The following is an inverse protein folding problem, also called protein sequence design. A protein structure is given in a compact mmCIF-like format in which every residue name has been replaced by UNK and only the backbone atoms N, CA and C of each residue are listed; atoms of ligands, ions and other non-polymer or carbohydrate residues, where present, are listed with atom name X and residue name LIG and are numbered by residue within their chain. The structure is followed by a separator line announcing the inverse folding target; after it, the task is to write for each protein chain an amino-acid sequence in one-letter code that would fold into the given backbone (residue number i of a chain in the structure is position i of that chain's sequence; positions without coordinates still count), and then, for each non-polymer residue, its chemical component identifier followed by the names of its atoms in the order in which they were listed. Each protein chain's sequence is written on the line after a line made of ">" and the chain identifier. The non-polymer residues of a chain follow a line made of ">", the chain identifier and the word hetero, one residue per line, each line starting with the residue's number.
data_IF_433595400113
#
_entry.id   IF_433595400113
#
_cell.length_a   1.000
_cell.length_b   1.000
_cell.length_c   1.000
_cell.angle_alpha   90.00
_cell.angle_beta   90.00
_cell.angle_gamma   90.00
#
_symmetry.space_group_name_H-M   'P 1'
#
loop_
_entity.id
_entity.type
_entity.pdbx_description
1 polymer ?
#
# COMPACT_ATOMS: atom_id res chain seq x y z
N UNK A 1 0.36 -0.48 -8.73
CA UNK A 1 -0.17 -0.73 -7.48
C UNK A 1 -0.05 0.79 -6.44
N UNK A 2 0.02 1.94 -7.31
CA UNK A 2 -0.40 2.77 -6.49
C UNK A 2 -1.63 2.99 -6.96
N UNK A 3 -2.18 2.79 -8.27
CA UNK A 3 -3.40 2.97 -8.50
C UNK A 3 -4.57 3.01 -7.87
N UNK A 4 -4.04 1.66 -7.35
CA UNK A 4 -5.36 0.61 -6.45
C UNK A 4 -5.31 0.99 -5.16
N UNK A 5 -4.56 1.66 -4.43
CA UNK A 5 -4.32 2.27 -3.15
C UNK A 5 -4.45 3.73 -3.71
N UNK A 6 -4.85 4.67 -4.78
CA UNK A 6 -5.41 5.73 -4.75
C UNK A 6 -7.05 5.81 -4.89
N UNK A 7 -7.63 5.07 -5.55
CA UNK A 7 -9.06 4.44 -5.76
C UNK A 7 -9.52 3.91 -4.30
N UNK A 8 -8.80 3.25 -3.48
CA UNK A 8 -9.10 3.00 -2.34
C UNK A 8 -9.14 3.97 -1.09
N UNK A 9 -7.85 5.32 -1.72
CA UNK A 9 -7.78 6.17 -1.02
C UNK A 9 -9.20 7.77 -1.12
N UNK A 10 -9.37 7.20 -2.68
CA UNK A 10 -10.16 8.43 -2.84
C UNK A 10 -11.86 7.95 -3.04
N UNK A 11 -12.16 6.45 -2.77
CA UNK A 11 -13.46 6.16 -2.40
C UNK A 11 -14.15 7.12 -1.39
N UNK A 12 -14.08 7.59 -0.47
CA UNK A 12 -14.37 8.26 0.17
C UNK A 12 -15.01 9.76 -0.30
N UNK A 13 -14.69 9.95 -1.59
CA UNK A 13 -15.13 11.42 -2.51
C UNK A 13 -15.61 10.78 -4.01
N UNK A 14 -16.80 11.54 -4.35
CA UNK A 14 -17.45 11.16 -5.08
C UNK A 14 -16.72 10.50 -6.44
N UNK A 15 -17.41 9.60 -7.04
CA UNK A 15 -16.73 9.00 -7.54
C UNK A 15 -16.61 9.45 -9.41
N UNK A 16 -15.44 10.05 -9.73
CA UNK A 16 -15.65 10.42 -11.10
C UNK A 16 -15.01 8.99 -12.13
N UNK A 17 -15.18 9.10 -13.84
CA UNK A 17 -15.17 7.76 -13.99
C UNK A 17 -13.45 7.89 -14.37
N UNK A 18 -12.80 6.55 -14.19
CA UNK A 18 -11.65 6.53 -14.01
C UNK A 18 -10.82 6.61 -15.43
N UNK A 19 -10.07 7.04 -16.35
CA UNK A 19 -9.63 7.12 -17.38
C UNK A 19 -9.06 5.50 -17.44
N UNK A 20 -9.33 4.63 -18.45
CA UNK A 20 -8.87 3.71 -18.94
C UNK A 20 -7.21 3.58 -19.22
N UNK A 21 -6.37 3.76 -18.06
CA UNK A 21 -4.73 3.71 -18.39
C UNK A 21 -3.97 2.58 -19.01
N UNK A 22 -3.72 2.66 -20.10
CA UNK A 22 -3.05 1.80 -21.40
C UNK A 22 -2.52 0.50 -20.07
N UNK A 23 -2.52 -1.08 -20.74
CA UNK A 23 -1.83 -2.01 -19.94
C UNK A 23 -0.03 -2.05 -19.24
N UNK A 24 0.16 -1.05 -18.78
CA UNK A 24 1.04 -1.42 -18.02
C UNK A 24 1.21 -1.39 -16.64
N UNK A 25 2.05 -2.68 -16.12
CA UNK A 25 2.54 -3.03 -15.17
C UNK A 25 2.64 -2.34 -13.98
N UNK A 26 1.84 -1.71 -13.38
CA UNK A 26 2.24 -0.60 -12.19
C UNK A 26 2.95 -1.08 -11.09
N UNK A 27 4.16 -0.27 -10.80
CA UNK A 27 4.94 -0.44 -9.70
C UNK A 27 4.34 -1.31 -8.75
N UNK A 28 5.57 -1.91 -8.32
CA UNK A 28 5.59 -2.93 -6.82
C UNK A 28 5.23 -1.16 -6.00
N UNK A 29 4.75 -1.71 -4.87
CA UNK A 29 4.65 -0.74 -3.46
C UNK A 29 4.81 -1.01 -2.19
N UNK A 30 5.38 0.04 -1.63
CA UNK A 30 6.07 -0.41 -0.67
C UNK A 30 5.16 0.84 0.94
N UNK A 31 4.26 -0.37 1.29
CA UNK A 31 3.22 0.69 2.69
C UNK A 31 4.05 0.71 3.53
N UNK A 32 4.71 1.91 4.04
CA UNK A 32 5.14 2.42 5.16
C UNK A 32 4.16 2.86 6.34
N UNK A 33 4.51 2.44 7.82
CA UNK A 33 4.22 3.45 8.99
C UNK A 33 4.46 2.84 10.26
N UNK A 34 4.63 3.47 11.33
CA UNK A 34 5.04 2.85 12.84
C UNK A 34 3.82 1.79 13.01
N UNK A 35 3.64 1.27 14.39
CA UNK A 35 2.93 0.17 14.84
C UNK A 35 1.56 1.14 15.20
N UNK A 36 0.65 0.08 14.99
CA UNK A 36 -0.97 0.63 14.68
C UNK A 36 -1.74 1.75 13.67
N UNK A 37 -0.54 1.88 13.34
CA UNK A 37 -0.87 2.70 11.87
C UNK A 37 -1.99 2.47 11.03
N UNK A 38 -2.66 1.02 10.74
CA UNK A 38 -3.23 0.65 10.05
C UNK A 38 -3.05 0.06 9.16
N UNK A 39 -1.33 -0.12 8.75
CA UNK A 39 -1.23 -0.78 7.33
C UNK A 39 -2.22 -1.98 6.86
N UNK A 40 -2.20 -2.81 7.79
CA UNK A 40 -2.86 -3.99 7.73
C UNK A 40 -5.04 -3.73 7.32
N UNK A 41 -5.13 -2.72 7.50
CA UNK A 41 -6.31 -2.07 6.99
C UNK A 41 -6.52 -1.36 6.07
N UNK A 42 -5.32 -0.51 5.85
CA UNK A 42 -4.98 -0.72 4.38
C UNK A 42 -4.77 -1.18 3.47
N UNK A 43 -4.31 -2.42 3.38
CA UNK A 43 -3.78 -3.54 2.65
C UNK A 43 -4.82 -4.40 2.64
N UNK A 44 -5.84 -4.63 3.32
CA UNK A 44 -7.01 -5.38 3.70
C UNK A 44 -8.26 -4.65 2.35
N UNK A 45 -8.05 -3.18 2.27
CA UNK A 45 -9.19 -2.33 1.75
C UNK A 45 -8.41 -2.45 0.08
N UNK A 46 -7.04 -2.59 -0.03
CA UNK A 46 -6.72 -2.41 -1.54
C UNK A 46 -7.19 -4.49 -1.80
N UNK A 47 -6.89 -5.33 -1.12
CA UNK A 47 -7.58 -6.31 -1.60
C UNK A 47 -8.71 -6.67 -1.95
N UNK A 48 -9.50 -5.73 -0.91
CA UNK A 48 -11.42 -5.67 -1.62
C UNK A 48 -11.42 -5.27 -2.89
N UNK A 49 -10.94 -4.03 -2.98
CA UNK A 49 -10.83 -3.13 -4.25
C UNK A 49 -10.35 -4.07 -5.41
N UNK A 50 -9.27 -5.15 -5.36
CA UNK A 50 -8.59 -5.90 -6.17
C UNK A 50 -9.45 -6.80 -6.49
N UNK A 51 -10.03 -7.49 -5.70
CA UNK A 51 -11.08 -9.01 -5.70
C UNK A 51 -11.94 -7.88 -6.81
N UNK A 52 -12.79 -6.94 -6.16
CA UNK A 52 -14.00 -5.94 -7.19
C UNK A 52 -12.95 -5.89 -8.91
N UNK A 53 -12.37 -6.25 -9.10
CA UNK A 53 -11.59 -5.26 -10.37
C UNK A 53 -12.37 -6.99 -11.12
N UNK A 54 -12.26 -8.06 -10.82
CA UNK A 54 -12.64 -9.47 -11.38
C UNK A 54 -11.77 -9.82 -12.12
N UNK A 55 -10.32 -9.43 -11.96
CA UNK A 55 -9.16 -10.08 -12.73
C UNK A 55 -8.53 -11.17 -11.97
N UNK A 56 -8.81 -11.64 -10.86
CA UNK A 56 -8.22 -12.90 -10.64
C UNK A 56 -8.24 -13.07 -8.92
N UNK A 57 -8.24 -14.12 -8.33
CA UNK A 57 -8.11 -14.12 -6.90
C UNK A 57 -7.28 -12.99 -6.37
N UNK A 58 -7.12 -12.88 -5.13
CA UNK A 58 -5.71 -11.85 -4.41
C UNK A 58 -5.39 -13.02 -3.51
N UNK A 59 -4.10 -12.96 -3.34
CA UNK A 59 -3.04 -13.58 -2.50
C UNK A 59 -2.36 -12.75 -1.14
N UNK A 60 -3.35 -12.77 -0.39
CA UNK A 60 -2.65 -12.17 1.30
C UNK A 60 -1.68 -12.82 1.92
N UNK A 61 -0.73 -12.75 2.19
CA UNK A 61 0.68 -13.28 3.22
C UNK A 61 0.66 -12.38 4.14
N UNK A 62 0.60 -12.67 5.52
CA UNK A 62 0.67 -12.34 6.84
C UNK A 62 1.30 -13.15 7.86
N UNK A 63 1.93 -12.91 8.79
CA UNK A 63 2.81 -13.59 9.64
C UNK A 63 1.59 -14.52 10.54
N UNK A 64 0.59 -14.15 10.83
CA UNK A 64 -0.50 -14.59 11.69
C UNK A 64 -1.52 -14.36 11.47
N UNK A 65 -2.43 -15.40 11.78
CA UNK A 65 -3.70 -15.11 11.51
C UNK A 65 -4.44 -13.61 12.18
N UNK A 66 -4.99 -13.11 11.18
CA UNK A 66 -5.87 -12.12 11.30
C UNK A 66 -7.31 -12.01 12.73
N UNK A 67 -6.90 -11.20 13.83
CA UNK A 67 -8.01 -11.54 14.76
C UNK A 67 -9.24 -10.92 14.21
N UNK A 68 -9.24 -10.19 13.60
CA UNK A 68 -10.75 -9.08 13.09
C UNK A 68 -10.29 -8.72 11.57
N UNK A 69 -11.19 -8.87 10.57
CA UNK A 69 -10.99 -7.90 9.56
C UNK A 69 -11.46 -6.74 9.64
N UNK A 70 -10.73 -5.77 9.01
CA UNK A 70 -11.35 -4.49 9.15
C UNK A 70 -12.75 -4.16 8.66
N UNK A 71 -13.90 -3.96 9.28
CA UNK A 71 -15.15 -3.99 9.05
C UNK A 71 -15.16 -2.59 7.52
N UNK A 72 -14.49 -2.59 6.21
CA UNK A 72 -15.26 -1.76 5.19
C UNK A 72 -16.61 -2.27 4.87
N UNK A 73 -17.53 -1.15 5.00
CA UNK A 73 -18.63 -1.12 4.27
C UNK A 73 -19.87 -2.41 3.63
N UNK A 74 -20.47 -2.35 4.11
CA UNK A 74 -21.63 -3.49 4.15
C UNK A 74 -21.48 -4.63 3.59
N UNK A 75 -22.81 -5.60 3.79
CA UNK A 75 -22.41 -6.89 3.22
C UNK A 75 -22.97 -7.96 2.16
N UNK A 76 -22.51 -6.34 1.16
CA UNK A 76 -22.23 -6.36 -0.78
C UNK A 76 -20.94 -7.16 -0.95
N UNK A 77 -19.99 -7.11 0.40
CA UNK A 77 -18.74 -7.45 0.09
C UNK A 77 -18.30 -8.89 0.51
N UNK A 78 -18.98 -9.38 0.72
CA UNK A 78 -18.88 -10.85 0.92
C UNK A 78 -18.80 -11.85 0.39
N UNK A 79 -19.06 -11.61 -1.20
CA UNK A 79 -18.70 -12.37 -2.41
C UNK A 79 -17.00 -12.17 -2.47
N UNK A 80 -16.63 -10.61 -2.43
CA UNK A 80 -15.82 -10.63 -2.85
C UNK A 80 -14.08 -11.22 -1.89
N UNK A 81 -14.63 -11.12 -0.76
CA UNK A 81 -13.85 -11.79 0.87
C UNK A 81 -13.35 -13.20 0.14
N UNK A 82 -14.30 -13.70 -0.51
CA UNK A 82 -14.09 -15.16 -1.29
C UNK A 82 -12.89 -15.48 -2.14
N UNK A 83 -12.63 -14.06 -2.63
CA UNK A 83 -11.71 -14.19 -3.99
C UNK A 83 -10.18 -13.80 -2.79
N UNK A 84 -10.01 -13.45 -1.84
CA UNK A 84 -8.85 -13.16 -1.15
C UNK A 84 -8.45 -14.67 0.04
N UNK A 85 -7.33 -14.96 -0.82
CA UNK A 85 -6.79 -16.08 -0.40
C UNK A 85 -5.68 -15.63 0.65
N UNK A 86 -5.67 -16.29 2.13
CA UNK A 86 -5.34 -16.21 3.15
C UNK A 86 -4.06 -17.03 3.03
N UNK A 87 -3.09 -16.75 3.41
CA UNK A 87 -1.69 -17.79 3.77
C UNK A 87 -0.66 -17.43 5.04
N UNK A 88 -0.61 -17.92 5.86
CA UNK A 88 0.32 -17.49 7.31
C UNK A 88 1.49 -18.23 7.09
N UNK A 89 2.46 -17.79 6.76
CA UNK A 89 4.13 -18.20 6.98
C UNK A 89 4.38 -17.55 8.36
N UNK A 90 4.70 -18.84 9.56
CA UNK A 90 5.06 -18.42 10.64
C UNK A 90 6.66 -17.49 10.87
N UNK A 91 7.32 -18.00 9.91
CA UNK A 91 8.63 -18.20 9.66
C UNK A 91 9.66 -17.30 8.26
N UNK A 92 10.66 -16.88 8.52
CA UNK A 92 10.93 -16.61 7.25
C UNK A 92 11.55 -17.90 6.63
N UNK A 93 11.92 -18.81 7.06
CA UNK A 93 12.17 -20.24 6.29
C UNK A 93 10.61 -20.84 5.48
N UNK A 94 9.58 -20.29 5.69
CA UNK A 94 8.21 -21.01 5.51
C UNK A 94 7.88 -19.92 4.74
N UNK A 95 7.88 -18.57 4.72
CA UNK A 95 7.78 -17.60 3.11
C UNK A 95 8.84 -17.66 2.34
N UNK A 96 10.02 -18.27 2.80
CA UNK A 96 10.39 -18.25 1.27
C UNK A 96 10.17 -19.59 0.73
N UNK A 97 9.69 -21.05 1.26
CA UNK A 97 9.24 -22.14 0.95
C UNK A 97 8.12 -21.84 0.21
N UNK A 98 7.37 -21.23 0.36
CA UNK A 98 6.10 -20.71 -0.04
C UNK A 98 6.42 -19.65 -1.21
N UNK A 99 7.48 -18.78 -1.31
CA UNK A 99 7.32 -18.14 -2.62
C UNK A 99 8.07 -18.65 -3.75
N UNK A 100 9.45 -19.51 -2.98
CA UNK A 100 10.30 -20.73 -4.11
C UNK A 100 9.00 -21.62 -4.68
N UNK A 101 7.98 -22.40 -4.27
CA UNK A 101 6.87 -23.15 -4.84
C UNK A 101 6.07 -22.66 -5.34
N UNK A 102 6.16 -21.09 -5.85
CA UNK A 102 4.93 -20.24 -6.30
C UNK A 102 4.82 -21.52 -8.22
N UNK A 103 5.44 -21.50 -8.60
CA UNK A 103 5.59 -21.83 -9.40
C UNK A 103 5.07 -23.16 -9.81
N UNK A 104 4.97 -23.86 -8.92
CA UNK A 104 4.07 -25.57 -8.48
C UNK A 104 2.43 -25.20 -8.34
N UNK A 105 1.71 -23.99 -7.95
CA UNK A 105 0.14 -23.61 -7.69
C UNK A 105 -0.23 -23.90 -9.14
N UNK A 106 -1.06 -25.17 -9.11
CA UNK A 106 -2.45 -25.70 -9.66
C UNK A 106 -3.02 -24.05 -9.42
N UNK A 107 -3.74 -23.40 -10.11
CA UNK A 107 -5.18 -22.97 -10.12
C UNK A 107 -4.89 -21.53 -10.57
N UNK A 108 -5.95 -20.63 -10.53
CA UNK A 108 -5.86 -19.46 -10.76
C UNK A 108 -4.68 -18.50 -10.35
N UNK A 109 -4.25 -17.66 -11.30
CA UNK A 109 -2.84 -16.95 -10.92
C UNK A 109 -3.48 -15.59 -10.32
N UNK A 110 -3.10 -15.30 -9.08
CA UNK A 110 -3.39 -14.37 -8.37
C UNK A 110 -3.48 -12.96 -9.40
N UNK A 111 -4.27 -12.35 -9.38
CA UNK A 111 -4.14 -10.72 -9.68
C UNK A 111 -3.38 -9.50 -8.91
N UNK A 112 -3.07 -9.83 -7.76
CA UNK A 112 -2.59 -9.49 -6.53
C UNK A 112 -2.01 -9.90 -5.54
N UNK A 113 -0.56 -10.20 -5.30
CA UNK A 113 0.42 -10.25 -3.89
C UNK A 113 0.37 -9.22 -3.05
N UNK A 114 0.01 -9.46 -1.95
CA UNK A 114 0.05 -8.60 -0.59
C UNK A 114 1.33 -9.59 0.29
N UNK A 115 1.91 -9.06 0.89
CA UNK A 115 2.56 -8.86 2.40
C UNK A 115 2.62 -8.35 3.27
N UNK A 116 1.85 -8.31 4.58
CA UNK A 116 1.50 -7.64 5.38
C UNK A 116 2.93 -8.12 7.03
N UNK A 117 3.79 -7.37 7.08
CA UNK A 117 4.70 -7.55 8.35
C UNK A 117 5.88 -7.60 7.80
N UNK A 118 6.47 -7.10 6.69
CA UNK A 118 7.68 -7.49 6.30
C UNK A 118 8.56 -7.41 7.14
N UNK A 119 8.84 -6.64 8.36
CA UNK A 119 9.77 -6.81 9.21
C UNK A 119 10.05 -7.40 10.33
N UNK A 120 8.36 -8.68 10.11
CA UNK A 120 8.77 -9.70 11.32
C UNK A 120 9.39 -10.79 10.69
N UNK A 121 10.21 -10.71 9.59
CA UNK A 121 10.52 -11.81 8.61
C UNK A 121 12.08 -11.28 8.54
N UNK A 122 12.26 -9.66 8.58
CA UNK A 122 14.01 -9.54 8.40
C UNK A 122 14.36 -9.61 9.51
N UNK A 123 13.65 -9.22 11.16
CA UNK A 123 14.01 -9.12 12.35
C UNK A 123 14.69 -11.10 13.01
N UNK A 124 14.04 -12.25 11.98
CA UNK A 124 14.80 -13.30 12.27
C UNK A 124 16.35 -13.74 11.22
N UNK A 125 16.23 -12.54 10.53
CA UNK A 125 17.92 -13.16 9.71
C UNK A 125 17.97 -11.31 9.20
N UNK A 126 18.45 -10.51 10.34
CA UNK A 126 18.50 -9.03 9.95
C UNK A 126 20.09 -8.51 8.95
N UNK A 127 20.45 -9.71 8.23
CA UNK A 127 21.15 -9.35 7.28
C UNK A 127 20.53 -8.29 6.04
N UNK A 128 21.53 -7.46 5.13
CA UNK A 128 20.95 -6.82 4.28
C UNK A 128 20.89 -7.26 2.69
N UNK A 129 21.79 -8.68 2.58
CA UNK A 129 21.68 -9.29 1.88
C UNK A 129 20.41 -9.93 1.60
N UNK A 130 19.84 -10.44 2.93
CA UNK A 130 18.13 -11.27 3.08
C UNK A 130 17.13 -10.70 2.67
N UNK A 131 17.06 -8.73 2.99
CA UNK A 131 16.13 -8.20 2.54
C UNK A 131 16.29 -7.92 1.09
N UNK A 132 16.92 -7.89 0.26
CA UNK A 132 17.16 -7.92 -0.51
C UNK A 132 17.26 -9.06 -1.75
N UNK A 133 17.21 -10.36 -1.50
CA UNK A 133 16.67 -11.74 -1.43
C UNK A 133 15.40 -12.20 -1.66
N UNK A 134 15.09 -11.57 -0.08
CA UNK A 134 13.59 -10.89 0.19
C UNK A 134 12.49 -10.51 -0.72
N UNK A 135 13.19 -9.40 -1.33
CA UNK A 135 12.31 -8.23 -1.87
C UNK A 135 12.33 -8.58 -3.67
N UNK A 136 14.08 -9.23 -3.93
CA UNK A 136 14.36 -9.75 -5.31
C UNK A 136 13.05 -10.83 -5.76
N UNK A 137 12.95 -11.93 -4.44
CA UNK A 137 12.16 -13.21 -4.68
C UNK A 137 10.41 -12.67 -4.40
N UNK A 138 9.99 -11.75 -3.87
CA UNK A 138 8.54 -11.36 -4.13
C UNK A 138 8.55 -10.70 -5.48
N UNK A 139 9.42 -9.74 -5.59
CA UNK A 139 9.23 -9.47 -6.98
C UNK A 139 9.04 -10.60 -8.36
N UNK A 140 10.19 -11.28 -8.31
CA UNK A 140 9.96 -12.51 -9.12
C UNK A 140 8.83 -13.57 -8.95
N UNK A 141 8.70 -13.31 -8.06
CA UNK A 141 6.92 -14.39 -7.56
C UNK A 141 6.15 -13.25 -8.64
N UNK A 142 5.38 -12.27 -8.34
CA UNK A 142 4.77 -11.49 -8.97
C UNK A 142 5.19 -11.41 -10.31
N UNK A 143 6.09 -11.72 -10.66
CA UNK A 143 6.10 -11.42 -11.90
C UNK A 143 5.84 -13.18 -12.79
N UNK A 144 6.24 -13.75 -12.28
CA UNK A 144 6.26 -15.29 -12.68
C UNK A 144 4.07 -15.52 -12.45
N UNK A 145 3.72 -14.70 -11.66
CA UNK A 145 2.16 -14.47 -11.59
C UNK A 145 1.20 -13.69 -12.61
N UNK A 146 2.27 -12.16 -12.70
CA UNK A 146 2.26 -11.50 -14.02
C UNK A 146 1.81 -12.55 -15.29
N UNK A 147 2.58 -13.14 -15.54
CA UNK A 147 2.84 -14.30 -17.14
C UNK A 147 1.73 -15.20 -17.44
N UNK A 148 1.50 -15.74 -15.83
CA UNK A 148 0.05 -16.88 -15.71
C UNK A 148 -1.34 -16.38 -16.22
N UNK A 149 -1.24 -14.89 -15.61
CA UNK A 149 -2.75 -14.11 -15.15
C UNK A 149 -3.00 -13.93 -17.30
N UNK A 150 -2.14 -13.41 -17.88
CA UNK A 150 -2.66 -13.65 -19.30
C UNK A 150 -3.81 -12.62 -19.92
N UNK A 151 -2.86 -11.25 -21.03
CA UNK A 151 -3.74 -10.38 -21.20
C UNK A 151 -3.81 -9.15 -19.90
N UNK A 152 -3.07 -8.35 -20.24
CA UNK A 152 -3.18 -6.61 -20.38
C UNK A 152 -3.08 -5.92 -19.38
N UNK A 153 -3.00 -6.62 -17.98
CA UNK A 153 -2.31 -6.33 -16.65
C UNK A 153 -1.86 -7.55 -15.63
N UNK A 154 -0.79 -7.18 -15.23
CA UNK A 154 -0.41 -8.91 -14.80
C UNK A 154 -0.32 -8.49 -13.17
N UNK A 155 0.07 -9.51 -11.98
CA UNK A 155 0.07 -9.52 -11.03
C UNK A 155 0.93 -8.25 -10.08
N UNK A 156 -0.44 -7.67 -9.47
CA UNK A 156 0.31 -6.51 -9.01
C UNK A 156 1.15 -6.96 -7.12
N UNK A 157 2.08 -5.75 -6.87
CA UNK A 157 2.78 -5.99 -5.53
C UNK A 157 2.36 -5.16 -4.43
N UNK A 158 1.79 -5.57 -3.24
CA UNK A 158 1.98 -4.37 -1.90
C UNK A 158 2.86 -5.25 -0.49
N UNK A 159 3.58 -4.51 -0.56
CA UNK A 159 4.27 -4.79 1.00
C UNK A 159 3.98 -3.75 1.90
N UNK A 160 4.02 -4.32 3.06
CA UNK A 160 3.43 -3.42 4.46
C UNK A 160 5.11 -3.46 5.07
N UNK A 161 5.88 -2.63 5.74
CA UNK A 161 6.25 -2.69 6.37
C UNK A 161 6.83 -1.47 7.73
N UNK A 162 6.78 -2.23 8.99
CA UNK A 162 7.30 -1.38 10.00
C UNK A 162 7.97 -0.19 9.84
N UNK A 163 8.24 0.74 9.88
CA UNK A 163 8.93 2.01 10.28
C UNK A 163 9.49 2.32 11.58
N UNK A 164 10.40 2.19 12.42
CA UNK A 164 10.94 1.96 13.78
C UNK A 164 11.23 4.03 13.89
N UNK A 165 10.68 4.46 14.32
CA UNK A 165 11.31 5.89 15.18
C UNK A 165 12.73 5.62 14.85
N UNK A 166 13.37 6.88 14.53
CA UNK A 166 14.96 7.37 14.29
C UNK A 166 15.98 6.36 15.68
N UNK A 167 16.76 5.24 15.35
CA UNK A 167 18.04 4.91 16.20
C UNK A 167 18.79 3.96 15.38
N UNK A 168 18.32 3.09 15.04
CA UNK A 168 19.42 1.83 14.21
C UNK A 168 19.58 2.19 12.83
N UNK A 169 20.76 2.62 13.03
CA UNK A 169 21.18 2.80 11.25
C UNK A 169 21.23 1.04 10.37
N UNK A 170 21.55 0.54 10.79
CA UNK A 170 21.01 -0.85 10.30
C UNK A 170 19.97 -0.85 9.21
N UNK A 171 18.67 -0.83 10.53
CA UNK A 171 17.37 -0.31 9.98
C UNK A 171 17.40 0.61 8.85
N UNK A 172 17.88 1.62 8.73
CA UNK A 172 17.95 2.19 8.06
C UNK A 172 18.07 2.43 6.41
N UNK A 173 19.69 1.53 6.28
CA UNK A 173 20.25 0.77 5.21
C UNK A 173 19.21 -0.12 4.84
N UNK A 174 18.57 -1.31 5.75
CA UNK A 174 17.61 -1.86 4.83
C UNK A 174 16.74 -1.40 4.30
N UNK A 175 15.68 -0.34 4.67
CA UNK A 175 14.63 0.43 4.27
C UNK A 175 15.19 1.12 3.24
N UNK A 176 16.40 1.68 3.04
CA UNK A 176 16.57 2.62 1.98
C UNK A 176 17.05 1.39 0.79
N UNK A 177 17.61 0.31 0.80
CA UNK A 177 17.79 -1.32 0.21
C UNK A 177 15.80 -1.41 -0.49
N UNK A 178 15.40 -1.58 0.61
CA UNK A 178 13.58 -1.85 0.11
C UNK A 178 13.15 -1.00 -0.77
N UNK A 179 13.21 0.14 -0.57
CA UNK A 179 13.25 1.39 -1.82
C UNK A 179 13.34 1.16 -3.01
N UNK A 180 14.37 0.42 -3.27
CA UNK A 180 15.71 0.65 -4.70
C UNK A 180 14.45 -0.28 -5.28
N UNK A 181 13.93 -1.38 -5.11
CA UNK A 181 12.75 -2.57 -5.10
C UNK A 181 11.52 -2.23 -5.42
N UNK A 182 11.05 -1.19 -4.28
CA UNK A 182 9.62 -0.60 -4.75
C UNK A 182 9.90 1.07 -4.87
N UNK A 183 9.71 1.42 -6.05
CA UNK A 183 9.81 2.50 -6.36
C UNK A 183 8.67 3.59 -6.37
N UNK A 184 7.24 2.73 -5.73
CA UNK A 184 6.15 3.47 -5.29
C UNK A 184 6.48 3.29 -4.00
N UNK A 185 6.10 4.10 -3.19
CA UNK A 185 5.84 4.59 -1.32
C UNK A 185 4.17 5.12 -0.92
N UNK A 186 3.78 4.58 -0.13
CA UNK A 186 2.92 4.84 0.87
C UNK A 186 3.32 4.88 1.93
N UNK A 187 3.34 6.18 2.65
CA UNK A 187 3.45 6.10 4.08
C UNK A 187 2.10 6.91 5.02
N UNK A 188 1.94 6.26 6.09
CA UNK A 188 1.23 6.44 7.18
C UNK A 188 1.87 7.07 8.35
N UNK A 189 1.43 8.49 8.36
CA UNK A 189 2.14 9.17 9.15
C UNK A 189 0.65 9.38 10.60
N UNK A 190 1.74 9.90 12.07
CA UNK A 190 0.30 10.57 12.23
C UNK A 190 -0.04 11.87 12.29
N UNK A 191 -1.19 12.24 11.85
CA UNK A 191 -1.21 13.64 11.75
C UNK A 191 -1.73 14.58 13.44
N UNK A 192 -1.15 15.85 13.24
CA UNK A 192 -1.22 16.48 14.74
C UNK A 192 -2.08 15.86 15.39
N UNK A 193 -1.67 15.89 17.17
CA UNK A 193 -2.74 15.41 18.27
C UNK A 193 -4.30 16.28 18.26
N UNK A 194 -5.61 15.87 17.57
CA UNK A 194 -6.69 15.82 17.77
C UNK A 194 -7.12 15.29 18.82
N UNK A 195 -7.69 16.14 19.94
CA UNK A 195 -8.38 15.12 21.03
C UNK A 195 -9.40 13.78 20.55
N UNK A 196 -8.83 12.67 20.66
CA UNK A 196 -10.21 11.38 20.58
C UNK A 196 -9.96 11.26 19.76
N UNK A 197 -9.66 11.13 18.40
CA UNK A 197 -9.49 10.48 17.46
C UNK A 197 -7.86 10.08 16.75
N UNK A 198 -7.89 9.03 16.47
CA UNK A 198 -6.58 8.64 15.63
C UNK A 198 -6.80 8.68 14.72
N UNK A 199 -5.92 10.10 13.98
CA UNK A 199 -5.86 10.68 12.98
C UNK A 199 -4.57 10.10 12.08
N UNK A 200 -4.35 9.54 10.60
CA UNK A 200 -3.14 9.08 9.93
C UNK A 200 -3.22 10.42 8.80
N UNK A 201 -2.41 10.61 8.47
CA UNK A 201 -1.88 11.38 6.73
C UNK A 201 -1.27 10.03 6.06
N UNK A 202 -2.21 10.12 5.11
CA UNK A 202 -1.55 8.74 3.90
C UNK A 202 -1.05 9.17 2.45
N UNK A 203 0.32 9.63 2.62
CA UNK A 203 0.94 9.50 1.80
C UNK A 203 1.00 8.98 0.26
N UNK A 204 0.86 9.24 -0.71
CA UNK A 204 1.20 8.22 -1.99
C UNK A 204 1.74 8.92 -3.22
N UNK A 205 2.91 8.16 -3.09
CA UNK A 205 4.35 8.44 -4.21
C UNK A 205 4.35 6.93 -5.25
N UNK A 206 4.01 7.47 -6.47
CA UNK A 206 3.45 6.51 -7.14
C UNK A 206 4.79 5.89 -7.53
N UNK A 207 6.18 6.33 -7.83
CA UNK A 207 7.56 6.02 -8.57
C UNK A 207 7.46 5.96 -9.37
N UNK A 208 6.66 6.90 -10.61
CA UNK A 208 6.82 7.23 -11.57
C UNK A 208 6.05 8.82 -11.94
N UNK A 209 5.22 9.43 -13.49
CA UNK A 209 5.29 10.61 -13.77
C UNK A 209 3.72 11.02 -13.00
N UNK A 210 3.35 10.12 -12.09
CA UNK A 210 2.44 10.45 -11.00
C UNK A 210 2.67 11.44 -10.12
N UNK A 211 1.55 12.59 -10.26
CA UNK A 211 1.20 13.25 -8.83
C UNK A 211 1.34 12.62 -7.42
N UNK A 212 2.33 12.85 -6.81
CA UNK A 212 2.08 12.65 -5.19
C UNK A 212 1.09 13.46 -4.74
N UNK A 213 0.10 12.45 -4.14
CA UNK A 213 -0.94 12.35 -3.37
C UNK A 213 -1.54 12.35 -1.86
N UNK A 214 -2.16 12.99 -1.35
CA UNK A 214 -2.41 13.03 0.13
C UNK A 214 -3.97 13.04 0.99
N UNK A 215 -4.07 11.82 1.64
CA UNK A 215 -5.36 11.94 2.48
C UNK A 215 -5.12 12.12 3.46
N UNK A 216 -6.30 12.54 4.45
CA UNK A 216 -6.57 12.16 6.17
C UNK A 216 -7.25 10.87 5.93
N UNK A 217 -6.83 9.91 6.74
CA UNK A 217 -7.30 8.48 7.19
C UNK A 217 -7.78 8.74 8.53
N UNK A 218 -8.92 8.61 9.17
CA UNK A 218 -9.36 8.41 10.68
C UNK A 218 -9.95 6.67 10.86
N UNK A 219 -9.80 6.22 12.15
CA UNK A 219 -10.30 4.65 12.55
C UNK A 219 -11.28 5.53 13.32
N UNK A 220 -12.44 4.80 13.19
CA UNK A 220 -13.19 4.97 14.29
C UNK A 220 -13.20 3.70 15.18
N UNK A 221 -13.84 3.76 16.21
CA UNK A 221 -14.37 2.99 17.44
C UNK A 221 -14.60 1.53 17.34
N UNK A 222 -15.41 1.28 16.53
CA UNK A 222 -15.64 -0.05 15.61
C UNK A 222 -14.88 -0.56 14.48
N UNK A 223 -13.45 0.27 14.32
CA UNK A 223 -12.49 -0.27 13.67
C UNK A 223 -12.80 0.08 12.12
N UNK A 224 -13.77 0.72 11.84
CA UNK A 224 -14.49 1.61 10.66
C UNK A 224 -13.18 2.56 9.65
N UNK A 225 -12.77 2.43 8.83
CA UNK A 225 -11.93 3.51 8.00
C UNK A 225 -12.32 4.18 7.48
N UNK A 226 -12.15 5.22 7.79
CA UNK A 226 -12.88 6.65 6.56
C UNK A 226 -11.72 7.65 6.03
N UNK A 227 -11.77 8.17 5.16
CA UNK A 227 -10.54 8.51 4.49
C UNK A 227 -11.69 9.82 3.79
N UNK A 228 -10.73 10.82 3.72
CA UNK A 228 -10.96 12.23 3.11
C UNK A 228 -9.47 12.82 2.42
N UNK A 229 -9.96 13.70 1.47
CA UNK A 229 -8.60 14.34 0.90
C UNK A 229 -8.06 14.99 1.79
N UNK A 230 -6.98 15.05 1.56
CA UNK A 230 -6.06 16.64 2.37
C UNK A 230 -6.36 17.78 1.56
N UNK A 231 -6.93 18.72 2.35
CA UNK A 231 -6.90 19.69 2.08
C UNK A 231 -5.75 20.51 1.46
N UNK A 232 -5.71 20.74 0.23
CA UNK A 232 -4.83 21.70 -0.64
C UNK A 232 -4.56 22.49 -0.02
N UNK A 233 -3.60 23.68 0.53
CA UNK A 233 -3.42 24.93 0.40
C UNK A 233 -3.88 25.44 -0.50
N UNK A 234 -5.25 25.61 -0.80
CA UNK A 234 -5.01 27.30 -1.31
C UNK A 234 -4.23 28.47 -1.47
N UNK A 235 -3.48 27.96 -2.28
CA UNK A 235 -2.42 29.27 -2.38
C UNK A 235 -2.20 30.12 -1.37
N UNK A 236 -1.31 30.64 -0.76
CA UNK A 236 -0.92 32.34 -0.17
C UNK A 236 -0.39 32.90 -1.79
N UNK A 237 -1.75 33.76 -1.73
CA UNK A 237 -2.12 34.16 -2.86
C UNK A 237 -2.09 35.69 -2.11
N UNK A 238 -1.77 35.89 -0.71
CA UNK A 238 -1.46 37.14 0.04
C UNK A 238 -0.61 37.90 0.21
N UNK A 239 0.22 38.65 -0.58
CA UNK A 239 0.98 39.72 -0.28
C UNK A 239 1.99 40.12 -1.57
N UNK A 240 1.43 40.89 -2.81
CA UNK A 240 1.74 42.20 -2.80
C UNK A 240 0.86 42.85 -3.97
N UNK A 241 0.04 43.52 -3.19
CA UNK A 241 -0.56 44.64 -3.16
C UNK A 241 0.14 45.89 -2.97
N UNK A 242 0.85 46.60 -2.98
CA UNK A 242 1.15 48.01 -2.78
C UNK A 242 2.63 48.34 -3.71
N UNK A 243 3.09 49.46 -4.29
CA UNK A 243 1.87 50.48 -4.42
C UNK A 243 2.45 51.53 -5.78
N UNK A 244 1.40 51.70 -6.94
CA UNK A 244 2.10 52.38 -7.36
C UNK A 244 1.03 53.86 -6.99
N UNK A 245 2.07 55.01 -6.75
CA UNK A 245 2.22 56.40 -7.39
C UNK A 245 2.83 56.50 -8.19
N UNK A 246 1.89 57.31 -9.22
CA UNK A 246 1.69 58.03 -9.28
C UNK A 246 2.43 59.88 -9.05
N UNK A 247 2.77 60.42 -10.01
CA UNK A 247 3.56 61.43 -9.94
C UNK A 247 4.74 61.91 -10.83
N UNK A 248 4.69 62.61 -11.74
CA UNK A 248 5.24 63.52 -12.65
C UNK A 248 4.66 65.17 -11.81
N UNK A 249 5.71 65.85 -12.09
CA UNK A 249 6.10 66.69 -12.78
C UNK A 249 7.28 66.72 -14.18
#
# INVERSE_FOLDING_TARGET
>A
MAETLRRVLNSGGAAGPGEENTAEVEPPLLLLGGHGSGKTALLFAAALEAAGEGRGPVLFLTRRPLQSLPRRIGAALEPLRLQIRFQYPPSTHELLRLLCSAHETRGPAPSLLLLDGLEEYLTEDPGSQEAAYLAALLLDTAAHFSHRVGSGRGCGLIVALQTQEEGDSATALQLALLQRYFPAQCWLQPDAPSPGQHCLRACLEPGGLGARAEWRVTFRQDGEMTVTPWPTQAGDTSLHKGSSSGGQP
#
